data_IF_341842692271
#
_entry.id   IF_341842692271
#
_cell.length_a   1.000
_cell.length_b   1.000
_cell.length_c   1.000
_cell.angle_alpha   90.00
_cell.angle_beta   90.00
_cell.angle_gamma   90.00
#
_symmetry.space_group_name_H-M   'P 1'
#
loop_
_entity.id
_entity.type
_entity.pdbx_description
1 polymer ?
#
# COMPACT_ATOMS: atom_id res chain seq x y z
N UNK A 1 52.61 -57.81 42.67
CA UNK A 1 52.62 -56.15 42.30
C UNK A 1 52.12 -56.70 40.73
N UNK A 2 50.78 -56.69 40.43
CA UNK A 2 50.38 -56.62 38.92
C UNK A 2 48.74 -55.48 39.50
N UNK A 3 49.40 -54.12 38.47
CA UNK A 3 48.04 -53.01 39.16
C UNK A 3 47.16 -52.92 38.12
N UNK A 4 46.34 -52.77 38.35
CA UNK A 4 44.92 -52.52 37.47
C UNK A 4 45.12 -51.08 36.98
N UNK A 5 44.47 -50.75 35.54
CA UNK A 5 44.37 -49.47 35.02
C UNK A 5 43.07 -48.85 35.81
N UNK A 6 43.69 -47.98 36.46
CA UNK A 6 42.56 -47.25 36.73
C UNK A 6 42.45 -46.07 35.60
N UNK A 7 40.81 -45.97 34.99
CA UNK A 7 40.64 -45.22 33.91
C UNK A 7 40.02 -44.60 34.59
N UNK A 8 40.16 -43.05 34.78
CA UNK A 8 39.39 -41.84 34.91
C UNK A 8 39.26 -40.84 33.92
N UNK A 9 38.93 -40.99 32.94
CA UNK A 9 38.44 -39.45 31.85
C UNK A 9 37.29 -39.14 32.37
N UNK A 10 37.66 -37.80 33.66
CA UNK A 10 36.08 -37.00 33.92
C UNK A 10 36.36 -36.37 32.40
N UNK A 11 35.36 -35.95 31.59
CA UNK A 11 35.40 -35.23 30.17
C UNK A 11 34.11 -34.28 30.91
N UNK A 12 34.67 -32.61 31.71
CA UNK A 12 33.96 -31.67 31.79
C UNK A 12 32.89 -31.32 30.78
N UNK A 13 31.72 -31.83 31.07
CA UNK A 13 30.94 -31.46 30.03
C UNK A 13 30.82 -29.70 29.91
N UNK A 14 31.27 -28.95 29.36
CA UNK A 14 31.09 -27.34 28.73
C UNK A 14 30.27 -27.10 27.58
N UNK A 15 28.93 -28.18 27.64
CA UNK A 15 28.59 -27.86 26.20
C UNK A 15 26.71 -27.39 26.86
N UNK A 16 26.69 -27.08 28.18
CA UNK A 16 24.82 -26.75 28.79
C UNK A 16 25.23 -25.56 28.47
N UNK A 17 25.84 -24.36 29.20
CA UNK A 17 25.60 -22.61 29.31
C UNK A 17 25.53 -22.48 27.60
N UNK A 18 26.06 -22.40 27.03
CA UNK A 18 25.79 -22.09 25.41
C UNK A 18 24.85 -22.53 24.85
N UNK A 19 24.47 -23.26 25.16
CA UNK A 19 23.05 -24.53 24.37
C UNK A 19 21.91 -23.70 25.34
N UNK A 20 21.96 -23.42 26.19
CA UNK A 20 20.59 -22.71 26.87
C UNK A 20 20.65 -21.85 26.50
N UNK A 21 21.46 -20.71 26.06
CA UNK A 21 21.33 -19.56 26.19
C UNK A 21 21.12 -19.23 24.60
N UNK A 22 21.53 -19.69 23.77
CA UNK A 22 20.99 -19.82 22.76
C UNK A 22 19.72 -20.63 22.41
N UNK A 23 18.93 -21.80 23.33
CA UNK A 23 17.70 -21.72 23.42
C UNK A 23 16.59 -20.86 23.78
N UNK A 24 17.20 -20.01 24.62
CA UNK A 24 16.70 -18.60 25.22
C UNK A 24 16.26 -17.74 24.59
N UNK A 25 17.54 -17.30 23.29
CA UNK A 25 17.97 -16.45 22.62
C UNK A 25 16.65 -16.56 21.45
N UNK A 26 16.50 -17.43 20.47
CA UNK A 26 15.68 -18.00 19.85
C UNK A 26 14.15 -18.20 20.54
N UNK A 27 14.03 -18.41 21.44
CA UNK A 27 12.62 -18.44 22.23
C UNK A 27 12.30 -17.22 22.79
N UNK A 28 12.95 -16.35 22.70
CA UNK A 28 12.46 -14.76 23.26
C UNK A 28 12.33 -14.17 21.79
N UNK A 29 13.23 -14.01 20.71
CA UNK A 29 13.06 -13.88 19.45
C UNK A 29 11.90 -14.27 18.89
N UNK A 30 11.44 -15.15 18.76
CA UNK A 30 9.80 -15.88 18.35
C UNK A 30 8.76 -15.20 19.11
N UNK A 31 9.15 -14.82 21.04
CA UNK A 31 8.00 -14.77 21.34
C UNK A 31 8.12 -12.81 20.84
N UNK A 32 8.72 -12.39 20.72
CA UNK A 32 9.12 -11.21 20.48
C UNK A 32 8.34 -10.56 18.85
N UNK A 33 8.61 -11.34 18.11
CA UNK A 33 8.16 -11.59 16.47
C UNK A 33 6.73 -11.58 16.21
N UNK A 34 6.01 -12.76 17.38
CA UNK A 34 4.32 -12.78 17.99
C UNK A 34 3.97 -11.84 18.70
N UNK A 35 4.35 -10.97 19.40
CA UNK A 35 4.05 -9.36 20.27
C UNK A 35 4.40 -8.80 18.71
N UNK A 36 4.88 -8.27 17.90
CA UNK A 36 5.04 -7.45 16.85
C UNK A 36 3.60 -7.58 16.09
N UNK A 37 3.58 -8.94 15.62
CA UNK A 37 3.00 -8.98 14.43
C UNK A 37 1.32 -8.51 15.38
N UNK A 38 1.19 -9.27 16.85
CA UNK A 38 0.15 -8.78 17.34
C UNK A 38 -0.32 -7.12 17.78
N UNK A 39 0.89 -6.75 17.77
CA UNK A 39 1.36 -5.12 17.95
C UNK A 39 0.46 -3.98 16.39
N UNK A 40 0.86 -4.75 15.76
CA UNK A 40 0.05 -4.06 14.07
C UNK A 40 -0.62 -4.53 13.83
N UNK A 41 -1.50 -6.07 14.44
CA UNK A 41 -2.59 -5.96 14.03
C UNK A 41 -3.54 -5.17 14.65
N UNK A 42 -3.01 -4.96 16.25
CA UNK A 42 -3.85 -3.73 17.31
C UNK A 42 -3.91 -2.63 16.32
N UNK A 43 -2.80 -2.03 15.85
CA UNK A 43 -2.39 -0.76 15.28
C UNK A 43 -3.77 -0.58 14.39
N UNK A 44 -3.40 -1.67 13.25
CA UNK A 44 -4.54 -1.66 12.13
C UNK A 44 -5.83 -1.81 12.73
N UNK A 45 -6.18 -2.24 13.42
CA UNK A 45 -7.99 -2.51 13.58
C UNK A 45 -7.61 -0.94 14.30
N UNK A 46 -7.45 -0.07 15.09
CA UNK A 46 -7.46 1.25 15.88
C UNK A 46 -7.49 2.43 14.28
N UNK A 47 -6.64 2.46 13.68
CA UNK A 47 -5.84 2.69 12.57
C UNK A 47 -7.53 2.86 11.68
N UNK A 48 -8.26 1.71 10.92
CA UNK A 48 -8.54 1.32 9.82
C UNK A 48 -10.49 2.39 9.95
N UNK A 49 -10.84 2.79 10.94
CA UNK A 49 -11.86 3.80 10.52
C UNK A 49 -11.56 5.20 10.29
N UNK A 50 -9.89 6.06 10.82
CA UNK A 50 -9.52 6.71 9.81
C UNK A 50 -8.59 6.45 8.43
N UNK A 51 -8.03 5.06 8.40
CA UNK A 51 -7.61 4.88 7.04
C UNK A 51 -9.05 4.90 6.21
N UNK A 52 -10.25 4.72 6.32
CA UNK A 52 -11.53 4.23 5.36
C UNK A 52 -11.92 6.08 4.72
N UNK A 53 -11.48 6.61 5.94
CA UNK A 53 -11.84 8.12 5.50
C UNK A 53 -10.54 8.89 5.07
N UNK A 54 -9.97 8.24 5.10
CA UNK A 54 -8.43 9.08 4.58
C UNK A 54 -8.43 8.71 2.73
N UNK A 55 -8.37 7.21 2.73
CA UNK A 55 -9.04 6.77 1.28
C UNK A 55 -9.93 7.37 0.63
N UNK A 56 -11.29 7.74 1.39
CA UNK A 56 -11.78 8.44 0.53
C UNK A 56 -11.62 9.45 0.69
N UNK A 57 -11.29 10.19 0.96
CA UNK A 57 -10.78 12.26 0.57
C UNK A 57 -9.50 12.12 -0.19
N UNK A 58 -8.35 10.81 -0.36
CA UNK A 58 -7.40 11.13 -1.41
C UNK A 58 -7.36 10.28 -2.33
N UNK A 59 -8.82 9.87 -2.98
CA UNK A 59 -9.45 9.24 -3.99
C UNK A 59 -10.39 9.91 -5.00
N UNK A 60 -9.99 9.99 -6.50
CA UNK A 60 -10.93 10.42 -7.24
C UNK A 60 -10.96 9.89 -7.88
N UNK A 61 -12.27 10.22 -8.40
CA UNK A 61 -12.90 9.07 -9.69
C UNK A 61 -12.98 9.74 -10.75
N UNK A 62 -13.01 9.24 -12.21
CA UNK A 62 -13.16 10.04 -13.52
C UNK A 62 -14.18 9.57 -13.93
N UNK A 63 -14.55 9.79 -14.12
CA UNK A 63 -16.04 9.52 -15.53
C UNK A 63 -15.64 9.87 -16.81
N UNK A 64 -15.61 9.51 -17.51
CA UNK A 64 -14.68 9.48 -19.00
C UNK A 64 -16.57 9.80 -19.95
N UNK A 65 -16.09 10.88 -20.11
CA UNK A 65 -17.31 11.48 -21.30
C UNK A 65 -17.28 10.97 -23.16
N UNK A 66 -18.49 11.17 -23.62
CA UNK A 66 -18.44 10.82 -25.16
C UNK A 66 -17.74 12.51 -25.83
N UNK A 67 -17.23 12.11 -26.96
CA UNK A 67 -16.85 12.74 -27.81
C UNK A 67 -17.70 14.20 -28.27
N UNK A 68 -18.68 13.87 -28.11
CA UNK A 68 -20.04 14.50 -29.15
C UNK A 68 -20.81 15.61 -27.63
N UNK A 69 -20.08 15.43 -26.43
CA UNK A 69 -21.19 16.21 -25.28
C UNK A 69 -20.58 17.73 -25.68
N UNK A 70 -21.99 18.68 -25.18
CA UNK A 70 -21.50 20.29 -25.65
C UNK A 70 -21.04 20.50 -23.85
N UNK A 71 -20.58 21.55 -23.77
CA UNK A 71 -20.19 22.83 -23.05
C UNK A 71 -20.73 22.83 -21.70
N UNK A 72 -22.51 22.95 -21.91
CA UNK A 72 -23.67 23.05 -21.33
C UNK A 72 -24.30 21.95 -20.68
N UNK A 73 -24.20 20.50 -21.53
CA UNK A 73 -23.87 18.85 -20.68
C UNK A 73 -23.24 18.43 -19.65
N UNK A 74 -22.13 19.16 -19.97
CA UNK A 74 -21.11 18.75 -18.66
C UNK A 74 -20.91 19.63 -18.01
N UNK A 75 -21.77 21.35 -18.02
CA UNK A 75 -21.97 22.00 -16.51
C UNK A 75 -23.09 21.61 -15.81
N UNK A 76 -24.20 20.86 -16.37
CA UNK A 76 -25.66 19.85 -16.11
C UNK A 76 -25.10 18.69 -15.50
N UNK A 77 -24.31 17.82 -15.89
CA UNK A 77 -23.89 17.03 -15.33
C UNK A 77 -23.01 17.23 -14.40
N UNK A 78 -21.92 17.92 -13.89
CA UNK A 78 -21.33 18.39 -13.27
C UNK A 78 -22.01 19.05 -11.75
N UNK A 79 -23.12 19.64 -12.23
CA UNK A 79 -24.29 20.15 -11.09
C UNK A 79 -25.22 19.29 -10.20
N UNK A 80 -25.29 18.06 -11.10
CA UNK A 80 -26.04 16.76 -10.86
C UNK A 80 -25.31 16.53 -9.73
N UNK A 81 -24.07 15.98 -10.25
CA UNK A 81 -23.07 15.33 -9.42
C UNK A 81 -22.82 16.44 -8.11
N UNK A 82 -22.50 17.23 -8.14
CA UNK A 82 -22.04 17.79 -6.89
C UNK A 82 -23.62 18.06 -6.14
N UNK A 83 -24.64 17.91 -6.36
CA UNK A 83 -25.83 17.61 -6.08
C UNK A 83 -26.00 16.75 -5.40
N UNK A 84 -24.70 15.37 -5.25
CA UNK A 84 -24.98 14.20 -4.73
C UNK A 84 -24.11 14.04 -3.12
N UNK A 85 -25.06 13.54 -1.78
CA UNK A 85 -24.19 13.76 -0.68
C UNK A 85 -23.22 12.76 -0.46
N UNK A 86 -22.56 12.27 -1.80
CA UNK A 86 -21.40 11.34 -1.59
C UNK A 86 -20.43 11.90 -2.94
N UNK A 87 -20.48 13.18 -2.96
CA UNK A 87 -19.92 13.66 -3.60
C UNK A 87 -19.44 14.88 -3.34
N UNK A 88 -17.86 15.39 -3.20
CA UNK A 88 -17.52 16.92 -2.34
C UNK A 88 -17.62 17.72 -3.63
N UNK A 89 -16.93 17.36 -4.84
CA UNK A 89 -17.01 18.45 -5.48
C UNK A 89 -16.52 17.42 -6.86
N UNK A 90 -16.81 18.31 -8.08
CA UNK A 90 -16.48 17.68 -9.64
C UNK A 90 -15.55 18.66 -10.10
N UNK A 91 -15.07 18.45 -11.21
CA UNK A 91 -13.82 18.89 -11.85
C UNK A 91 -13.62 18.30 -13.30
N UNK A 92 -14.15 19.28 -14.25
CA UNK A 92 -13.49 18.29 -15.74
C UNK A 92 -11.96 18.72 -15.97
N UNK A 93 -11.90 17.44 -16.85
CA UNK A 93 -10.29 17.77 -17.52
C UNK A 93 -10.87 17.46 -19.19
N UNK A 94 -10.52 18.42 -19.36
CA UNK A 94 -10.06 18.35 -21.30
C UNK A 94 -9.54 17.48 -21.25
N UNK A 95 -9.31 16.28 -22.62
CA UNK A 95 -8.66 15.84 -23.15
C UNK A 95 -7.31 16.26 -23.23
N UNK A 96 -6.97 17.29 -23.71
CA UNK A 96 -5.76 17.90 -23.63
C UNK A 96 -4.90 18.19 -22.56
N UNK A 97 -5.58 18.91 -21.61
CA UNK A 97 -5.08 18.76 -19.70
C UNK A 97 -4.95 17.41 -19.96
N UNK A 98 -5.79 15.93 -19.96
CA UNK A 98 -5.28 14.61 -19.64
C UNK A 98 -4.27 14.19 -20.27
N UNK A 99 -3.69 14.45 -21.36
CA UNK A 99 -2.53 14.26 -22.22
C UNK A 99 -1.61 14.94 -21.37
N UNK A 100 -1.56 16.11 -21.48
CA UNK A 100 -0.80 17.05 -20.92
C UNK A 100 0.07 16.55 -19.45
N UNK A 101 -0.83 15.86 -18.57
CA UNK A 101 -0.68 15.29 -17.19
C UNK A 101 -0.18 13.85 -17.43
N UNK A 102 -0.57 13.28 -18.77
CA UNK A 102 0.19 11.80 -19.01
C UNK A 102 1.54 11.88 -19.47
N UNK A 103 1.94 13.07 -20.67
CA UNK A 103 3.34 13.18 -20.59
C UNK A 103 4.30 13.61 -19.54
N UNK A 104 3.58 14.60 -18.44
CA UNK A 104 4.55 14.93 -17.11
C UNK A 104 4.64 13.92 -16.29
N UNK A 105 3.70 12.43 -16.75
CA UNK A 105 3.41 11.73 -15.90
C UNK A 105 4.62 10.30 -16.53
N UNK A 106 4.79 9.94 -17.67
CA UNK A 106 5.51 9.70 -18.63
C UNK A 106 7.00 9.60 -18.76
N UNK A 107 6.73 10.93 -19.00
CA UNK A 107 8.13 11.88 -19.56
C UNK A 107 7.78 12.08 -20.88
N UNK A 108 7.06 10.94 -21.49
CA UNK A 108 7.14 10.60 -23.13
C UNK A 108 5.94 10.91 -23.78
N UNK A 109 5.63 11.57 -25.32
CA UNK A 109 4.59 11.49 -25.66
C UNK A 109 3.53 10.55 -25.56
N UNK A 110 2.75 10.21 -25.36
CA UNK A 110 1.90 8.54 -25.61
C UNK A 110 1.33 8.70 -26.85
N UNK A 111 1.36 9.63 -27.70
CA UNK A 111 1.18 9.67 -29.28
C UNK A 111 2.41 9.23 -29.91
N UNK A 112 3.16 9.12 -29.58
CA UNK A 112 4.68 9.19 -30.28
C UNK A 112 4.82 7.51 -30.13
N UNK A 113 4.24 6.77 -28.81
CA UNK A 113 4.61 5.76 -28.59
C UNK A 113 3.82 5.06 -28.48
N UNK A 114 2.07 5.27 -29.47
CA UNK A 114 1.66 4.23 -29.30
C UNK A 114 0.12 4.70 -30.93
N UNK A 115 0.81 5.98 -31.57
CA UNK A 115 0.20 6.41 -32.61
C UNK A 115 -0.93 7.12 -32.54
N UNK A 116 -1.51 7.01 -31.45
CA UNK A 116 -2.67 7.89 -31.48
C UNK A 116 -2.59 8.44 -29.80
N UNK A 117 -3.83 9.12 -29.50
CA UNK A 117 -4.01 9.59 -28.79
C UNK A 117 -5.23 9.04 -27.35
N UNK A 118 -4.34 8.37 -26.46
CA UNK A 118 -5.45 7.76 -25.80
C UNK A 118 -6.38 8.39 -24.93
N UNK A 119 -6.32 9.61 -24.61
CA UNK A 119 -7.01 10.10 -23.32
C UNK A 119 -8.20 10.91 -23.80
N UNK A 120 -9.24 10.92 -23.20
CA UNK A 120 -10.19 11.37 -23.28
C UNK A 120 -10.92 12.40 -22.72
N UNK A 121 -11.60 13.72 -22.86
CA UNK A 121 -12.65 14.15 -21.67
C UNK A 121 -12.88 13.36 -20.19
N UNK A 122 -13.20 14.23 -19.36
CA UNK A 122 -13.36 13.72 -18.01
C UNK A 122 -14.10 14.72 -16.85
N UNK A 123 -14.71 14.12 -16.34
CA UNK A 123 -15.25 14.58 -15.04
C UNK A 123 -14.67 13.94 -14.00
N UNK A 124 -13.76 14.36 -13.20
CA UNK A 124 -13.00 13.97 -11.98
C UNK A 124 -13.82 14.48 -10.67
N UNK A 125 -14.20 13.18 -10.04
CA UNK A 125 -15.58 13.67 -8.63
C UNK A 125 -14.27 12.93 -7.16
N UNK A 126 -14.40 13.76 -6.88
CA UNK A 126 -13.92 13.90 -5.03
C UNK A 126 -14.54 13.83 -3.74
#
# INVERSE_FOLDING_TARGET
MVSYPHNSMSGKKKVSTVRFLNAKITSTISISLVLVLLGITLLIVFMGNGLSQYVKENMSFNVMLSSSISDAEISDVRKSLDAQPFVKSSRFISKEEAKEQLIKDLGEDPEELLGYNPTQDCIEIF
#
